data_IF_624248908702
#
_entry.id   IF_624248908702
#
_cell.length_a   1.000
_cell.length_b   1.000
_cell.length_c   1.000
_cell.angle_alpha   90.00
_cell.angle_beta   90.00
_cell.angle_gamma   90.00
#
_symmetry.space_group_name_H-M   'P 1'
#
loop_
_entity.id
_entity.type
_entity.pdbx_description
1 polymer ?
#
# COMPACT_ATOMS: atom_id res chain seq x y z
N UNK A 1 1.46 -28.49 1.17
CA UNK A 1 0.47 -27.98 0.82
C UNK A 1 1.34 -26.27 1.69
N UNK A 2 0.80 -24.90 0.79
CA UNK A 2 1.65 -23.97 1.46
C UNK A 2 0.44 -23.18 2.25
N UNK A 3 0.38 -23.73 3.20
CA UNK A 3 -0.85 -22.70 4.35
C UNK A 3 -0.29 -21.17 4.21
N UNK A 4 0.80 -20.51 4.73
CA UNK A 4 0.76 -19.49 4.98
C UNK A 4 1.86 -18.42 4.29
N UNK A 5 1.48 -19.10 3.00
CA UNK A 5 2.16 -18.64 1.34
C UNK A 5 2.19 -17.12 1.66
N UNK A 6 0.62 -16.12 2.45
CA UNK A 6 0.82 -14.96 2.28
C UNK A 6 1.50 -14.10 2.69
N UNK A 7 2.12 -14.81 4.13
CA UNK A 7 2.96 -14.12 4.99
C UNK A 7 4.21 -13.60 4.18
N UNK A 8 5.06 -14.25 3.11
CA UNK A 8 5.84 -13.60 1.93
C UNK A 8 5.61 -12.74 1.71
N UNK A 9 4.41 -11.78 1.42
CA UNK A 9 3.90 -10.43 0.69
C UNK A 9 4.77 -9.86 1.80
N UNK A 10 4.73 -9.43 3.19
CA UNK A 10 5.11 -8.72 4.17
C UNK A 10 6.37 -8.67 4.30
N UNK A 11 7.21 -7.43 4.05
CA UNK A 11 8.39 -7.14 3.31
C UNK A 11 8.70 -5.53 4.50
N UNK A 12 10.18 -5.39 4.63
CA UNK A 12 10.43 -4.00 5.18
C UNK A 12 10.41 -2.92 3.91
N UNK A 13 10.75 -1.94 4.01
CA UNK A 13 10.76 -0.70 2.99
C UNK A 13 11.81 -0.96 2.31
N UNK A 14 12.86 -1.35 2.88
CA UNK A 14 14.03 -1.76 2.19
C UNK A 14 13.75 -3.13 1.36
N UNK A 15 13.85 -4.00 2.02
CA UNK A 15 12.96 -4.97 0.94
C UNK A 15 12.29 -4.73 -0.23
N UNK A 16 11.14 -3.89 0.09
CA UNK A 16 10.44 -3.96 -1.16
C UNK A 16 10.73 -3.01 -2.63
N UNK A 17 12.02 -1.69 -1.60
CA UNK A 17 12.39 -1.25 -2.45
C UNK A 17 12.88 -1.62 -3.85
N UNK A 18 13.96 -2.89 -2.96
CA UNK A 18 14.71 -3.63 -4.02
C UNK A 18 13.64 -4.25 -5.46
N UNK A 19 12.83 -5.13 -4.54
CA UNK A 19 11.53 -5.97 -5.08
C UNK A 19 11.15 -4.99 -6.43
N UNK A 20 10.43 -3.48 -6.11
CA UNK A 20 9.86 -2.49 -7.12
C UNK A 20 10.63 -1.75 -7.90
N UNK A 21 12.15 -2.08 -7.92
CA UNK A 21 13.04 -1.63 -9.06
C UNK A 21 13.12 -2.64 -9.86
N UNK A 22 13.64 -3.95 -9.13
CA UNK A 22 13.60 -4.97 -10.32
C UNK A 22 12.25 -5.99 -11.09
N UNK A 23 11.00 -5.18 -10.28
CA UNK A 23 9.67 -5.52 -10.72
C UNK A 23 9.93 -4.38 -11.95
N UNK A 24 10.16 -3.17 -11.75
CA UNK A 24 10.17 -2.10 -12.82
C UNK A 24 10.95 -1.80 -14.10
N UNK A 25 12.28 -2.89 -13.47
CA UNK A 25 12.90 -2.80 -14.03
C UNK A 25 13.09 -4.28 -15.48
N UNK A 26 12.13 -5.03 -15.11
CA UNK A 26 11.49 -6.25 -16.14
C UNK A 26 10.26 -5.75 -16.83
N UNK A 27 9.63 -4.28 -17.06
CA UNK A 27 8.87 -3.95 -17.97
C UNK A 27 7.25 -3.67 -16.76
N UNK A 28 7.40 -4.29 -15.96
CA UNK A 28 6.50 -4.40 -14.99
C UNK A 28 5.68 -2.96 -14.65
N UNK A 29 4.45 -2.55 -14.63
CA UNK A 29 3.47 -1.65 -13.68
C UNK A 29 3.46 -1.75 -12.25
N UNK A 30 3.85 -0.95 -11.63
CA UNK A 30 4.21 -1.13 -10.14
C UNK A 30 2.58 -0.22 -9.51
N UNK A 31 1.45 -0.51 -9.11
CA UNK A 31 0.68 0.10 -8.24
C UNK A 31 0.88 0.41 -6.96
N UNK A 32 0.42 1.59 -6.20
CA UNK A 32 0.48 1.70 -4.75
C UNK A 32 -0.70 1.96 -4.15
N UNK A 33 -0.48 1.77 -3.14
CA UNK A 33 -2.26 2.33 -2.58
C UNK A 33 -1.81 2.13 -0.97
N UNK A 34 -2.56 2.84 -0.32
CA UNK A 34 -2.23 3.20 1.60
C UNK A 34 -3.52 3.27 2.71
N UNK A 35 -3.50 3.08 3.60
CA UNK A 35 -4.64 3.08 4.74
C UNK A 35 -4.17 2.00 5.68
N UNK A 36 -5.39 2.67 6.70
CA UNK A 36 -5.36 1.98 7.93
C UNK A 36 -5.38 0.75 7.95
N UNK A 37 -6.30 0.64 7.19
CA UNK A 37 -7.46 -1.11 6.96
C UNK A 37 -7.51 -1.42 8.19
N UNK A 38 -8.16 -1.33 9.57
CA UNK A 38 -8.84 -1.59 10.42
C UNK A 38 -9.32 -2.48 10.82
N UNK A 39 -10.73 -2.28 10.10
CA UNK A 39 -11.91 -3.21 9.91
C UNK A 39 -12.35 -3.38 8.42
N UNK A 40 -11.75 -4.70 7.61
CA UNK A 40 -11.82 -5.25 6.46
C UNK A 40 -13.28 -5.63 6.02
N UNK A 41 -13.55 -4.65 4.93
CA UNK A 41 -15.33 -5.51 4.45
C UNK A 41 -14.94 -5.54 2.97
N UNK A 42 -16.06 -5.47 2.30
CA UNK A 42 -16.27 -5.94 0.83
C UNK A 42 -15.73 -4.80 -0.15
N UNK A 43 -16.07 -3.61 1.00
CA UNK A 43 -16.00 -2.53 0.09
C UNK A 43 -14.52 -2.17 -0.65
N UNK A 44 -13.68 -2.53 1.03
CA UNK A 44 -11.94 -2.55 0.81
C UNK A 44 -11.50 -3.36 -0.65
N UNK A 45 -12.19 -5.15 -0.06
CA UNK A 45 -11.53 -6.04 -1.43
C UNK A 45 -11.81 -5.04 -2.59
N UNK A 46 -13.39 -5.11 -3.08
CA UNK A 46 -13.61 -4.36 -4.20
C UNK A 46 -12.54 -3.20 -4.34
N UNK A 47 -12.05 -2.08 -3.84
CA UNK A 47 -11.59 -1.21 -3.88
C UNK A 47 -9.88 -1.35 -4.48
N UNK A 48 -9.58 -2.49 -3.33
CA UNK A 48 -8.05 -2.84 -3.80
C UNK A 48 -8.22 -4.11 -5.12
N UNK A 49 -9.04 -4.69 -5.23
CA UNK A 49 -9.05 -5.48 -6.73
C UNK A 49 -9.04 -4.73 -7.65
N UNK A 50 -9.61 -3.83 -7.68
CA UNK A 50 -9.77 -2.74 -9.21
C UNK A 50 -8.36 -1.78 -8.88
N UNK A 51 -8.07 -1.51 -7.78
CA UNK A 51 -6.32 -0.98 -7.78
C UNK A 51 -5.27 -2.22 -8.46
N UNK A 52 -5.43 -3.20 -8.01
CA UNK A 52 -4.31 -4.07 -8.63
C UNK A 52 -4.92 -4.19 -10.20
N UNK A 53 -6.05 -4.02 -10.48
CA UNK A 53 -6.19 -4.27 -12.03
C UNK A 53 -5.51 -2.80 -13.21
N UNK A 54 -4.82 -1.95 -12.73
CA UNK A 54 -4.45 -0.85 -12.89
C UNK A 54 -3.00 -1.08 -13.35
N UNK A 55 -2.39 -1.95 -12.77
CA UNK A 55 -1.14 -2.25 -12.95
C UNK A 55 -0.91 -4.04 -12.79
N UNK A 56 0.39 -4.19 -12.89
CA UNK A 56 0.74 -5.60 -13.02
C UNK A 56 1.06 -6.19 -11.44
N UNK A 57 1.50 -5.26 -10.54
CA UNK A 57 1.70 -5.91 -8.80
C UNK A 57 1.03 -4.19 -8.05
N UNK A 58 0.53 -5.15 -7.26
CA UNK A 58 -0.15 -3.93 -6.11
C UNK A 58 0.70 -4.49 -4.94
N UNK A 59 0.82 -2.79 -4.55
CA UNK A 59 1.92 -2.59 -3.29
C UNK A 59 0.83 -1.94 -2.26
N UNK A 60 0.59 -2.40 -1.03
CA UNK A 60 -0.07 -1.36 -0.03
C UNK A 60 0.80 -1.31 1.24
N UNK A 61 0.67 -0.17 1.31
CA UNK A 61 1.23 0.16 2.92
C UNK A 61 0.34 0.43 4.10
N UNK A 62 0.51 -0.14 4.99
CA UNK A 62 -0.68 -0.12 5.76
C UNK A 62 -0.04 1.20 6.98
N UNK A 63 -0.81 2.20 7.38
CA UNK A 63 -0.10 2.87 8.89
C UNK A 63 -0.15 2.30 9.58
N UNK A 64 0.95 2.52 11.16
CA UNK A 64 1.29 1.95 11.65
C UNK A 64 0.16 2.00 12.68
N UNK A 65 0.40 1.44 13.83
CA UNK A 65 -0.58 1.86 15.33
C UNK A 65 -0.23 3.25 15.92
N UNK A 66 1.43 3.51 15.92
CA UNK A 66 1.33 5.07 16.05
C UNK A 66 0.60 6.30 14.97
N UNK A 67 0.64 6.17 13.72
CA UNK A 67 0.59 6.42 12.73
C UNK A 67 -0.97 6.76 12.68
N UNK A 68 -1.85 5.83 12.84
CA UNK A 68 -3.41 5.46 12.90
C UNK A 68 -3.79 6.05 13.75
N UNK A 69 -3.32 6.39 15.26
CA UNK A 69 -3.80 6.66 16.14
C UNK A 69 -3.45 8.56 16.08
N UNK A 70 -2.53 9.09 15.27
CA UNK A 70 -2.19 10.27 15.09
C UNK A 70 -3.20 10.46 14.02
N UNK A 71 -3.87 9.63 13.26
CA UNK A 71 -4.72 10.18 12.14
C UNK A 71 -6.23 9.98 12.60
N UNK A 72 -6.62 9.14 13.10
CA UNK A 72 -7.96 8.39 13.55
C UNK A 72 -8.51 9.39 15.51
N UNK A 73 -7.49 9.23 15.85
CA UNK A 73 -7.70 9.94 17.44
C UNK A 73 -7.53 8.32 18.51
N UNK A 74 -7.56 8.68 19.38
CA UNK A 74 -7.29 7.82 20.97
C UNK A 74 -8.32 6.67 20.10
N UNK A 75 -8.31 5.66 20.96
CA UNK A 75 -9.14 4.43 20.31
C UNK A 75 -8.80 3.76 19.27
N UNK A 76 -8.10 3.89 18.50
CA UNK A 76 -8.36 3.87 16.80
C UNK A 76 -6.62 3.18 16.79
N UNK A 77 -5.71 2.31 16.20
CA UNK A 77 -7.09 1.29 15.26
C UNK A 77 -7.42 0.20 16.79
N UNK A 78 -8.27 -0.33 16.31
CA UNK A 78 -8.89 -1.79 16.68
C UNK A 78 -8.09 -3.02 16.54
N UNK A 79 -7.22 -3.24 15.78
CA UNK A 79 -6.24 -4.51 15.00
C UNK A 79 -5.42 -3.89 15.19
N UNK A 80 -4.09 -4.50 15.63
CA UNK A 80 -3.17 -3.96 15.39
C UNK A 80 -2.42 -3.93 14.20
N UNK A 81 -1.23 -3.54 13.89
CA UNK A 81 -0.54 -3.17 12.70
C UNK A 81 -0.15 -4.85 12.17
N UNK A 82 0.38 -5.03 12.93
CA UNK A 82 0.45 -6.65 12.69
C UNK A 82 0.02 -7.46 11.97
N UNK A 83 -1.90 -7.93 12.41
CA UNK A 83 -2.86 -8.08 12.23
C UNK A 83 -3.56 -7.79 10.93
N UNK A 84 -3.67 -6.64 10.85
CA UNK A 84 -4.11 -5.89 9.61
C UNK A 84 -3.08 -5.78 8.18
N UNK A 85 -2.02 -5.67 8.45
CA UNK A 85 -1.14 -6.21 7.43
C UNK A 85 -1.15 -7.44 6.79
N UNK A 86 -1.38 -8.36 7.78
CA UNK A 86 -1.96 -9.78 7.70
C UNK A 86 -2.75 -10.51 6.53
N UNK A 87 -4.25 -9.44 7.60
CA UNK A 87 -5.48 -9.43 6.69
C UNK A 87 -4.95 -8.83 5.34
N UNK A 88 -4.33 -8.20 5.13
CA UNK A 88 -4.24 -7.06 3.97
C UNK A 88 -3.74 -8.39 2.74
N UNK A 89 -2.31 -8.87 3.12
CA UNK A 89 -1.61 -9.81 2.76
C UNK A 89 -2.15 -11.14 1.77
N UNK A 90 -3.09 -11.52 2.85
CA UNK A 90 -3.81 -12.50 2.71
C UNK A 90 -4.79 -12.23 1.61
N UNK A 91 -5.23 -11.17 0.94
CA UNK A 91 -6.28 -11.33 -0.05
C UNK A 91 -5.06 -11.04 -1.36
N UNK A 92 -5.78 -12.44 -2.53
CA UNK A 92 -5.00 -12.38 -3.97
C UNK A 92 -4.48 -11.19 -4.25
N UNK A 93 -5.05 -10.10 -4.76
CA UNK A 93 -5.05 -9.01 -5.25
C UNK A 93 -3.69 -8.02 -5.17
N UNK A 94 -3.20 -8.41 -3.28
CA UNK A 94 -2.17 -7.61 -3.04
C UNK A 94 -1.07 -8.39 -3.16
N UNK A 95 -0.26 -7.89 -3.79
CA UNK A 95 1.05 -8.31 -4.29
C UNK A 95 2.79 -8.54 -3.08
N UNK A 96 2.70 -7.48 -2.34
CA UNK A 96 3.41 -7.05 -1.24
C UNK A 96 2.56 -5.79 -0.14
N UNK A 97 3.10 -5.75 1.05
CA UNK A 97 2.29 -4.80 2.10
C UNK A 97 3.60 -4.88 2.70
N UNK A 98 3.72 -3.90 2.93
CA UNK A 98 4.47 -3.27 4.25
C UNK A 98 3.98 -2.28 4.88
N UNK A 99 4.56 -1.70 6.21
CA UNK A 99 4.03 -0.88 7.08
C UNK A 99 4.69 0.78 7.32
N UNK A 100 4.06 1.58 7.37
CA UNK A 100 4.87 3.22 7.44
C UNK A 100 4.55 4.08 8.89
N UNK A 101 5.24 4.78 9.26
CA UNK A 101 4.88 5.25 10.81
C UNK A 101 5.09 6.65 10.42
N UNK A 102 5.26 6.99 9.52
CA UNK A 102 4.75 8.50 9.02
C UNK A 102 3.52 9.29 9.13
N UNK A 103 3.12 10.11 9.03
CA UNK A 103 1.91 10.35 8.94
C UNK A 103 1.16 10.39 7.60
N UNK A 104 2.07 10.53 6.67
CA UNK A 104 1.86 10.19 5.35
C UNK A 104 2.92 9.23 4.46
N UNK A 105 2.40 8.69 3.67
CA UNK A 105 3.26 7.85 2.86
C UNK A 105 4.30 8.52 1.68
N UNK A 106 4.38 9.59 2.14
CA UNK A 106 5.03 11.04 1.08
C UNK A 106 6.67 10.14 1.06
N UNK A 107 7.75 9.78 1.95
CA UNK A 107 9.01 9.57 2.09
C UNK A 107 8.55 7.88 1.38
N UNK A 108 7.80 6.93 1.53
CA UNK A 108 7.60 5.87 1.01
C UNK A 108 7.61 5.50 -0.64
N UNK A 109 6.31 6.65 -0.64
CA UNK A 109 5.99 6.94 -2.31
C UNK A 109 7.74 7.49 -3.07
N UNK A 110 8.10 8.23 -2.60
CA UNK A 110 9.75 8.64 -2.79
C UNK A 110 10.67 7.94 -3.07
N UNK A 111 10.65 6.46 -1.98
CA UNK A 111 11.38 6.01 -2.40
C UNK A 111 11.22 5.10 -3.28
N UNK A 112 9.86 4.42 -3.55
CA UNK A 112 9.65 3.30 -4.12
C UNK A 112 9.22 3.32 -5.69
N UNK A 113 9.02 4.65 -6.31
CA UNK A 113 8.63 5.00 -7.35
C UNK A 113 7.48 4.47 -7.92
N UNK A 114 6.14 4.07 -7.77
CA UNK A 114 5.48 3.45 -8.46
C UNK A 114 4.78 4.32 -9.58
N UNK A 115 4.10 3.63 -10.49
CA UNK A 115 3.88 3.50 -11.55
C UNK A 115 2.64 4.00 -11.35
N UNK A 116 1.19 4.20 -10.73
CA UNK A 116 0.62 4.23 -10.07
C UNK A 116 0.19 4.63 -8.91
N UNK A 117 -0.79 5.78 -8.57
CA UNK A 117 -0.70 5.77 -7.29
C UNK A 117 -2.29 6.12 -7.33
N UNK A 118 -2.86 4.82 -6.17
CA UNK A 118 -4.24 5.04 -5.84
C UNK A 118 -4.76 5.66 -4.45
N UNK A 119 -5.77 6.18 -4.64
CA UNK A 119 -6.92 6.75 -3.06
C UNK A 119 -8.19 6.43 -3.36
N UNK A 120 -8.41 6.14 -2.38
CA UNK A 120 -9.65 5.66 -1.94
C UNK A 120 -10.95 6.83 -1.69
N UNK A 121 -11.80 6.91 -2.88
CA UNK A 121 -12.64 8.05 -2.52
C UNK A 121 -12.21 8.97 -3.81
N UNK A 122 -13.25 10.38 -4.00
CA UNK A 122 -12.73 11.57 -4.72
C UNK A 122 -11.93 12.40 -4.51
N UNK A 123 -11.00 12.36 -4.35
CA UNK A 123 -9.72 13.15 -4.10
C UNK A 123 -9.28 13.92 -5.41
N UNK A 124 -8.97 15.39 -5.23
CA UNK A 124 -8.42 15.99 -6.53
C UNK A 124 -6.86 15.34 -6.40
N UNK A 125 -6.78 15.08 -7.81
CA UNK A 125 -5.03 15.05 -7.84
C UNK A 125 -3.61 15.75 -7.35
N UNK A 126 -3.79 16.54 -7.57
CA UNK A 126 -3.52 17.70 -6.17
C UNK A 126 -3.24 17.52 -5.05
N UNK A 127 -4.57 16.85 -4.51
CA UNK A 127 -4.00 16.63 -2.58
C UNK A 127 -3.74 15.39 -2.59
N UNK A 128 -3.32 14.57 -3.35
CA UNK A 128 -3.39 13.11 -3.32
C UNK A 128 -1.76 13.28 -2.73
N UNK A 129 -1.19 13.05 -1.96
CA UNK A 129 0.01 12.45 -1.08
C UNK A 129 0.82 12.12 -2.32
N UNK A 130 2.05 12.39 -2.42
CA UNK A 130 2.78 11.67 -3.78
C UNK A 130 2.68 11.81 -4.85
N UNK A 131 1.39 12.44 -5.53
CA UNK A 131 1.27 12.37 -6.88
C UNK A 131 2.23 13.43 -7.89
N UNK A 132 2.69 13.96 -6.96
CA UNK A 132 4.20 15.12 -7.64
C UNK A 132 5.30 14.00 -8.06
N UNK A 133 5.32 13.52 -7.30
CA UNK A 133 6.25 12.30 -7.38
C UNK A 133 6.18 11.08 -8.56
N UNK A 134 5.04 10.51 -8.39
CA UNK A 134 4.84 9.84 -9.41
C UNK A 134 4.67 9.97 -10.88
N UNK A 135 3.96 11.55 -10.89
CA UNK A 135 3.91 12.12 -12.25
C UNK A 135 5.21 12.79 -13.21
N UNK A 136 6.06 13.00 -12.38
CA UNK A 136 7.73 13.38 -12.09
C UNK A 136 8.35 12.46 -12.71
N UNK A 137 7.83 10.94 -12.45
CA UNK A 137 8.62 9.66 -13.27
C UNK A 137 7.67 9.27 -14.08
N UNK A 138 6.89 9.86 -14.65
CA UNK A 138 6.15 9.56 -15.89
C UNK A 138 4.71 8.70 -15.47
N UNK A 139 4.17 8.45 -14.54
CA UNK A 139 3.24 7.52 -13.74
C UNK A 139 1.79 8.25 -13.41
N UNK A 140 0.80 7.72 -13.03
CA UNK A 140 -0.48 7.90 -13.02
C UNK A 140 -0.60 8.14 -11.33
#
# INVERSE_FOLDING_TARGET
>A
MERINYIKKLVTREELAEKVKALKAAGNKVVFTNGVFDIIHAGHVRYLSEAASLGDFLIVAVNSDASARRLKGPGRPFNNEQDRAEVIAALKCVSYVTTFDEDTPYELIKMLEPDVLVKGGDWPVDEIVGADIVKSAGGE
#
